data_IF_213166312321
#
_entry.id   IF_213166312321
#
_cell.length_a   1.000
_cell.length_b   1.000
_cell.length_c   1.000
_cell.angle_alpha   90.00
_cell.angle_beta   90.00
_cell.angle_gamma   90.00
#
_symmetry.space_group_name_H-M   'P 1'
#
loop_
_entity.id
_entity.type
_entity.pdbx_description
1 polymer ?
#
# COMPACT_ATOMS: atom_id res chain seq x y z
N UNK A 1 -23.81 4.50 4.53
CA UNK A 1 -22.93 3.91 5.08
C UNK A 1 -21.39 4.10 4.13
N UNK A 2 -20.38 4.61 4.67
CA UNK A 2 -19.18 4.69 4.23
C UNK A 2 -18.67 3.61 4.33
N UNK A 3 -18.29 2.21 3.22
CA UNK A 3 -17.63 1.00 3.02
C UNK A 3 -16.04 1.43 3.11
N UNK A 4 -15.76 2.16 3.52
CA UNK A 4 -14.16 2.50 3.38
C UNK A 4 -13.75 1.80 4.62
N UNK A 5 -12.31 1.46 4.57
CA UNK A 5 -11.73 0.87 5.29
C UNK A 5 -11.08 2.11 6.49
N UNK A 6 -11.55 1.92 7.98
CA UNK A 6 -11.17 2.54 8.71
C UNK A 6 -10.12 2.70 8.91
N UNK A 7 -8.63 3.38 8.81
CA UNK A 7 -7.46 3.72 9.14
C UNK A 7 -7.22 4.26 9.90
N UNK A 8 -5.46 4.21 11.19
CA UNK A 8 -5.34 5.39 11.92
C UNK A 8 -5.26 6.70 11.22
N UNK A 9 -4.82 6.71 9.79
CA UNK A 9 -4.28 7.98 8.70
C UNK A 9 -5.36 7.56 7.72
N UNK A 10 -5.56 9.08 7.01
CA UNK A 10 -6.19 9.02 5.77
C UNK A 10 -4.89 9.26 4.68
N UNK A 11 -5.18 8.03 3.40
CA UNK A 11 -4.70 8.49 2.59
C UNK A 11 -5.61 9.57 1.88
N UNK A 12 -4.82 10.59 1.49
CA UNK A 12 -5.52 11.94 1.21
C UNK A 12 -5.99 11.57 -0.06
N UNK A 13 -5.03 11.44 -1.70
CA UNK A 13 -5.32 10.88 -2.67
C UNK A 13 -6.62 10.10 -2.91
N UNK A 14 -6.53 8.98 -2.14
CA UNK A 14 -7.41 8.01 -1.71
C UNK A 14 -8.97 8.70 -1.68
N UNK A 15 -8.64 9.30 -0.37
CA UNK A 15 -10.30 9.58 0.39
C UNK A 15 -10.74 10.69 -0.64
N UNK A 16 -9.78 12.04 -1.37
CA UNK A 16 -10.76 13.23 -1.14
C UNK A 16 -10.91 12.84 -3.10
N UNK A 17 -10.00 11.68 -3.83
CA UNK A 17 -10.68 11.19 -5.14
C UNK A 17 -11.13 10.16 -5.61
N UNK A 18 -10.31 9.20 -5.60
CA UNK A 18 -10.47 7.73 -5.79
C UNK A 18 -11.86 6.96 -5.31
N UNK A 19 -11.60 7.05 -3.93
CA UNK A 19 -12.89 6.35 -3.47
C UNK A 19 -14.62 7.06 -3.71
N UNK A 20 -14.68 8.36 -3.60
CA UNK A 20 -15.86 9.21 -3.96
C UNK A 20 -15.91 8.58 -5.08
N UNK A 21 -15.62 8.59 -6.37
CA UNK A 21 -15.77 8.31 -7.90
C UNK A 21 -15.89 6.58 -7.41
N UNK A 22 -15.11 6.12 -6.82
CA UNK A 22 -15.38 4.36 -6.82
C UNK A 22 -17.04 3.85 -6.17
N UNK A 23 -17.03 4.97 -4.88
CA UNK A 23 -18.67 4.72 -4.60
C UNK A 23 -19.78 5.02 -5.14
N UNK A 24 -19.80 5.91 -7.01
CA UNK A 24 -20.75 6.21 -7.49
C UNK A 24 -20.53 4.76 -8.19
N UNK A 25 -20.03 3.98 -8.84
CA UNK A 25 -19.59 2.90 -9.11
C UNK A 25 -20.66 1.35 -8.14
N UNK A 26 -20.28 1.08 -7.02
CA UNK A 26 -20.89 0.42 -6.43
C UNK A 26 -22.01 -0.16 -6.44
N UNK A 27 -23.43 0.83 -6.70
CA UNK A 27 -24.25 0.36 -6.72
C UNK A 27 -24.85 -0.24 -8.06
N UNK A 28 -24.81 0.62 -9.01
CA UNK A 28 -24.78 -0.45 -10.08
C UNK A 28 -24.13 -1.71 -10.24
N UNK A 29 -22.88 -2.16 -9.94
CA UNK A 29 -21.85 -2.87 -10.46
C UNK A 29 -22.52 -4.24 -8.97
N UNK A 30 -22.86 -4.08 -7.58
CA UNK A 30 -23.57 -4.90 -7.19
C UNK A 30 -25.07 -5.29 -7.43
N UNK A 31 -25.93 -4.23 -8.07
CA UNK A 31 -27.52 -4.41 -9.00
C UNK A 31 -26.86 -5.42 -9.85
N UNK A 32 -26.27 -5.71 -10.48
CA UNK A 32 -25.42 -6.19 -11.58
C UNK A 32 -24.78 -7.91 -11.23
N UNK A 33 -24.74 -7.84 -9.67
CA UNK A 33 -23.36 -9.04 -9.31
C UNK A 33 -22.42 -9.28 -9.50
N UNK A 34 -21.70 -8.16 -10.08
CA UNK A 34 -20.18 -8.08 -10.54
C UNK A 34 -19.97 -8.55 -9.76
N UNK A 35 -18.85 -10.01 -9.73
CA UNK A 35 -17.87 -10.30 -8.61
C UNK A 35 -16.75 -9.53 -8.80
N UNK A 36 -16.38 -8.89 -7.12
CA UNK A 36 -15.35 -8.11 -7.36
C UNK A 36 -13.41 -8.37 -7.80
N UNK A 37 -13.57 -10.27 -7.91
CA UNK A 37 -12.42 -10.46 -8.45
C UNK A 37 -12.69 -10.02 -10.00
N UNK A 38 -13.27 -9.63 -10.59
CA UNK A 38 -13.26 -9.31 -12.11
C UNK A 38 -12.84 -7.90 -12.12
N UNK A 39 -13.12 -7.09 -11.27
CA UNK A 39 -12.89 -5.80 -10.94
C UNK A 39 -11.01 -5.93 -11.13
N UNK A 40 -10.51 -6.75 -9.90
CA UNK A 40 -9.53 -6.63 -9.93
C UNK A 40 -8.42 -6.88 -11.21
N UNK A 41 -8.86 -8.37 -11.58
CA UNK A 41 -8.67 -8.57 -13.01
C UNK A 41 -8.78 -7.74 -14.60
N UNK A 42 -9.71 -6.85 -13.81
CA UNK A 42 -9.86 -5.26 -15.00
C UNK A 42 -9.21 -4.30 -15.08
N UNK A 43 -9.30 -4.16 -13.54
CA UNK A 43 -7.37 -3.30 -13.17
C UNK A 43 -6.50 -3.34 -13.52
N UNK A 44 -6.34 -4.32 -13.32
CA UNK A 44 -5.19 -5.37 -13.43
C UNK A 44 -4.40 -5.04 -15.12
N UNK A 45 -5.29 -5.53 -15.89
CA UNK A 45 -5.24 -5.22 -17.69
C UNK A 45 -5.16 -3.85 -17.71
N UNK A 46 -5.84 -2.98 -17.31
CA UNK A 46 -5.64 -1.82 -17.55
C UNK A 46 -3.97 -1.49 -17.17
N UNK A 47 -3.41 -1.61 -16.22
CA UNK A 47 -2.36 -1.70 -15.52
C UNK A 47 -1.28 -2.09 -16.40
N UNK A 48 -1.66 -3.63 -17.25
CA UNK A 48 -0.47 -3.87 -17.89
C UNK A 48 -0.62 -3.04 -19.26
N UNK A 49 -1.88 -2.42 -19.62
CA UNK A 49 -2.21 -1.65 -21.08
C UNK A 49 -1.04 -0.43 -21.01
N UNK A 50 -1.24 0.29 -19.64
CA UNK A 50 -0.46 1.74 -19.11
C UNK A 50 0.64 1.40 -19.30
N UNK A 51 1.56 0.04 -19.57
CA UNK A 51 2.84 -0.48 -19.12
C UNK A 51 3.17 -0.65 -20.56
N UNK A 52 2.75 -1.21 -21.17
CA UNK A 52 2.76 -1.58 -23.08
C UNK A 52 3.10 -0.44 -23.41
N UNK A 53 1.84 0.84 -23.24
CA UNK A 53 2.04 1.91 -23.87
C UNK A 53 3.17 3.32 -23.31
N UNK A 54 3.19 2.94 -22.29
CA UNK A 54 4.82 3.57 -21.66
C UNK A 54 5.76 3.38 -22.34
N UNK A 55 6.12 1.56 -22.79
CA UNK A 55 7.27 1.14 -23.49
C UNK A 55 7.31 1.53 -25.04
N UNK A 56 6.60 1.83 -25.32
CA UNK A 56 5.82 2.69 -26.81
C UNK A 56 6.59 4.23 -26.72
N UNK A 57 6.25 5.05 -26.17
CA UNK A 57 6.64 6.44 -25.33
C UNK A 57 5.36 7.33 -25.80
N UNK A 58 4.32 6.09 -25.07
CA UNK A 58 3.22 7.23 -25.10
C UNK A 58 2.93 7.68 -23.38
N UNK A 59 2.48 8.84 -23.27
CA UNK A 59 2.38 9.69 -21.85
C UNK A 59 1.14 9.93 -21.46
N UNK A 60 0.21 10.40 -22.11
CA UNK A 60 -1.21 10.83 -22.25
C UNK A 60 -2.33 9.93 -21.88
N UNK A 61 -2.02 8.84 -22.53
CA UNK A 61 -3.15 7.80 -22.49
C UNK A 61 -2.57 6.96 -21.13
N UNK A 62 -1.44 6.52 -20.89
CA UNK A 62 -1.22 5.77 -19.57
C UNK A 62 -1.46 6.91 -18.68
N UNK A 63 -1.17 7.84 -18.57
CA UNK A 63 -1.50 8.61 -17.39
C UNK A 63 -3.37 8.52 -16.95
N UNK A 64 -4.41 8.70 -18.17
CA UNK A 64 -5.48 8.28 -17.90
C UNK A 64 -5.80 7.25 -17.27
N UNK A 65 -5.29 5.99 -18.16
CA UNK A 65 -5.57 4.64 -17.83
C UNK A 65 -5.15 4.47 -16.54
N UNK A 66 -3.76 4.85 -15.61
CA UNK A 66 -3.32 5.03 -14.52
C UNK A 66 -4.67 5.16 -13.29
N UNK A 67 -5.06 6.61 -13.72
CA UNK A 67 -6.19 6.80 -12.43
C UNK A 67 -7.26 6.31 -12.60
N UNK A 68 -7.97 6.01 -14.24
CA UNK A 68 -8.78 4.83 -14.06
C UNK A 68 -8.61 3.11 -13.16
N UNK A 69 -7.13 2.96 -13.21
CA UNK A 69 -6.68 1.81 -12.54
C UNK A 69 -6.90 1.95 -11.23
N UNK A 70 -6.74 3.39 -10.96
CA UNK A 70 -6.64 3.45 -8.79
C UNK A 70 -8.05 3.68 -8.60
N UNK A 71 -9.11 3.98 -9.97
CA UNK A 71 -10.35 4.09 -9.09
C UNK A 71 -10.68 2.62 -8.95
N UNK A 72 -10.78 2.07 -10.30
CA UNK A 72 -10.89 0.11 -9.99
C UNK A 72 -10.71 -0.49 -8.80
N UNK A 73 -9.06 0.14 -8.69
CA UNK A 73 -8.48 -1.13 -7.57
C UNK A 73 -9.69 0.07 -6.31
N UNK A 74 -9.79 1.17 -5.87
CA UNK A 74 -10.56 1.39 -4.42
C UNK A 74 -12.21 0.72 -4.75
N UNK A 75 -12.59 0.69 -6.03
CA UNK A 75 -13.85 -0.24 -6.20
C UNK A 75 -14.17 -1.73 -5.89
N UNK A 76 -13.33 -2.24 -6.12
CA UNK A 76 -12.89 -3.74 -5.94
C UNK A 76 -13.48 -4.18 -4.30
N UNK A 77 -12.73 -3.47 -3.19
CA UNK A 77 -12.70 -3.71 -1.88
C UNK A 77 -13.96 -2.85 -1.30
N UNK A 78 -14.66 -1.94 -2.12
CA UNK A 78 -15.58 -1.38 -1.40
C UNK A 78 -16.89 -1.80 -1.86
N UNK A 79 -16.49 -2.85 -3.33
CA UNK A 79 -17.61 -4.01 -3.91
C UNK A 79 -18.04 -4.75 -3.00
N UNK A 80 -16.58 -5.34 -2.63
CA UNK A 80 -16.34 -6.81 -1.88
C UNK A 80 -17.72 -6.75 -0.51
N UNK A 81 -16.99 -5.51 -0.25
CA UNK A 81 -17.02 -5.14 0.92
C UNK A 81 -18.97 -4.72 1.53
N UNK A 82 -19.83 -3.74 0.06
CA UNK A 82 -20.75 -3.68 -0.02
C UNK A 82 -22.28 -4.96 -0.82
N UNK A 83 -21.18 -6.18 -0.79
CA UNK A 83 -21.63 -7.09 -1.36
C UNK A 83 -21.46 -8.46 -0.37
N UNK A 84 -20.50 -8.18 0.80
CA UNK A 84 -20.47 -9.02 1.61
C UNK A 84 -19.49 -10.73 1.34
N UNK A 85 -18.72 -9.94 -0.57
CA UNK A 85 -18.17 -10.77 -0.65
C UNK A 85 -16.13 -10.58 -0.78
N UNK A 86 -16.13 -10.44 0.63
CA UNK A 86 -14.47 -10.03 1.32
C UNK A 86 -14.28 -11.50 1.51
N UNK A 87 -13.07 -11.81 0.73
CA UNK A 87 -12.34 -12.90 0.93
C UNK A 87 -11.23 -13.21 0.59
N UNK A 88 -10.26 -14.59 1.46
CA UNK A 88 -9.12 -14.39 1.60
C UNK A 88 -8.00 -14.01 0.13
N UNK A 89 -8.77 -15.25 -0.73
CA UNK A 89 -8.44 -15.11 -2.40
C UNK A 89 -8.36 -13.85 -3.06
N UNK A 90 -9.24 -12.95 -2.90
CA UNK A 90 -9.39 -11.65 -3.36
C UNK A 90 -8.57 -10.80 -2.71
N UNK A 91 -7.82 -10.75 -1.12
CA UNK A 91 -6.78 -9.93 -0.53
C UNK A 91 -5.78 -10.59 -1.19
N UNK A 92 -5.02 -11.87 -1.53
CA UNK A 92 -4.16 -12.18 -2.25
C UNK A 92 -4.30 -11.58 -3.68
N UNK A 93 -5.05 -12.14 -4.25
CA UNK A 93 -5.06 -11.47 -5.82
C UNK A 93 -4.89 -10.35 -5.66
N UNK A 94 -5.51 -9.11 -5.46
CA UNK A 94 -5.07 -7.96 -5.45
C UNK A 94 -3.78 -7.50 -5.15
N UNK A 95 -3.04 -7.79 -4.25
CA UNK A 95 -1.89 -7.38 -3.71
C UNK A 95 -1.05 -7.71 -5.02
N UNK A 96 -0.63 -9.57 -5.15
CA UNK A 96 -0.12 -9.76 -6.61
C UNK A 96 -0.89 -9.09 -7.84
N UNK A 97 -1.82 -8.61 -8.05
CA UNK A 97 -2.16 -8.44 -9.02
C UNK A 97 -1.46 -6.91 -9.45
N UNK A 98 -1.63 -6.03 -8.45
CA UNK A 98 -1.14 -4.94 -8.13
C UNK A 98 0.91 -4.67 -8.42
N UNK A 99 0.97 -5.74 -7.77
CA UNK A 99 2.78 -5.80 -8.32
C UNK A 99 2.85 -6.23 -9.48
N UNK A 100 1.97 -6.83 -10.26
CA UNK A 100 2.26 -7.24 -11.77
C UNK A 100 1.97 -6.05 -12.39
N UNK A 101 0.94 -5.49 -12.41
CA UNK A 101 0.64 -4.01 -13.02
C UNK A 101 1.87 -2.76 -12.60
N UNK A 102 2.15 -2.42 -11.52
CA UNK A 102 3.64 -1.92 -10.98
C UNK A 102 4.72 -2.19 -11.77
N UNK A 103 4.99 -3.72 -12.20
CA UNK A 103 5.86 -3.94 -12.90
C UNK A 103 6.26 -3.59 -14.22
N UNK A 104 4.84 -4.03 -15.05
CA UNK A 104 4.53 -3.77 -16.39
C UNK A 104 4.89 -1.64 -16.57
N UNK A 105 4.15 -1.15 -15.82
CA UNK A 105 4.26 0.59 -15.90
C UNK A 105 6.18 1.01 -15.26
N UNK A 106 6.65 -0.19 -14.50
CA UNK A 106 7.62 1.12 -14.07
C UNK A 106 8.94 0.19 -15.01
N UNK A 107 8.45 -0.65 -15.76
CA UNK A 107 9.28 -1.53 -17.12
C UNK A 107 8.98 -0.91 -17.89
N UNK A 108 8.02 -0.50 -18.40
CA UNK A 108 7.68 0.23 -19.74
C UNK A 108 8.55 1.81 -19.56
N UNK A 109 8.46 2.07 -18.25
CA UNK A 109 8.84 3.76 -17.74
C UNK A 109 10.25 3.44 -17.94
N UNK A 110 11.21 2.75 -17.69
CA UNK A 110 12.47 2.64 -16.90
C UNK A 110 13.30 1.31 -17.59
N UNK A 111 12.62 0.62 -18.43
CA UNK A 111 13.49 -0.15 -19.10
C UNK A 111 14.27 -1.23 -18.32
N UNK A 112 15.16 -1.75 -18.18
CA UNK A 112 15.95 -2.54 -17.58
C UNK A 112 16.00 -2.36 -15.75
N UNK A 113 15.39 -0.95 -15.46
CA UNK A 113 15.57 -0.63 -13.93
C UNK A 113 14.27 -1.08 -13.22
N UNK A 114 13.09 -1.56 -14.25
CA UNK A 114 11.66 -1.41 -13.83
C UNK A 114 11.33 -2.41 -12.66
N UNK A 115 12.02 -3.80 -12.51
CA UNK A 115 12.18 -4.55 -11.87
C UNK A 115 12.79 -4.12 -10.43
N UNK A 116 14.10 -3.42 -10.66
CA UNK A 116 14.12 -2.55 -9.15
C UNK A 116 13.45 -1.68 -9.06
N UNK A 117 13.37 -1.04 -9.39
CA UNK A 117 12.32 0.26 -8.92
C UNK A 117 10.64 -0.12 -8.52
N UNK A 118 9.82 -1.58 -9.48
CA UNK A 118 9.19 -2.25 -8.39
C UNK A 118 8.93 -2.60 -7.11
N UNK A 119 10.66 -3.57 -6.81
CA UNK A 119 10.54 -3.50 -5.59
C UNK A 119 11.10 -2.35 -4.54
N UNK A 120 11.48 -1.58 -5.36
CA UNK A 120 11.63 -0.45 -3.95
C UNK A 120 10.09 0.30 -4.02
N UNK A 121 9.36 0.33 -5.15
CA UNK A 121 7.84 0.50 -4.68
C UNK A 121 7.02 -0.17 -3.57
N UNK A 122 7.31 -1.41 -3.79
CA UNK A 122 7.17 -2.51 -3.05
C UNK A 122 7.57 -2.38 -1.46
N UNK A 123 8.87 -1.74 -0.87
CA UNK A 123 9.19 -1.93 -0.26
C UNK A 123 8.84 -0.33 0.64
N UNK A 124 8.34 0.11 -0.30
CA UNK A 124 7.76 1.71 0.44
C UNK A 124 6.04 1.36 1.14
N UNK A 125 5.46 0.36 0.28
CA UNK A 125 4.37 -0.04 0.38
C UNK A 125 4.17 -0.90 1.85
N UNK A 126 5.28 -2.00 1.96
CA UNK A 126 5.51 -2.71 3.21
C UNK A 126 5.79 -2.28 3.81
N UNK A 127 6.85 -1.02 3.90
CA UNK A 127 6.71 -0.19 5.07
C UNK A 127 5.46 0.45 5.79
N UNK A 128 4.85 0.96 5.02
CA UNK A 128 3.45 1.89 5.19
C UNK A 128 2.52 0.68 5.64
N UNK A 129 2.60 -0.67 5.50
CA UNK A 129 2.00 -1.95 6.22
C UNK A 129 2.21 -2.27 7.05
N UNK A 130 3.91 -2.23 7.55
CA UNK A 130 4.04 -2.95 8.88
C UNK A 130 3.89 -1.77 9.82
N UNK A 131 3.96 -0.74 9.15
CA UNK A 131 3.70 0.80 10.65
C UNK A 131 2.20 0.64 11.19
N UNK A 132 1.37 0.73 10.05
CA UNK A 132 -0.40 0.68 10.19
C UNK A 132 -0.56 -0.83 11.29
N UNK A 133 0.14 -2.02 11.20
CA UNK A 133 0.12 -2.96 12.16
C UNK A 133 0.37 -3.14 12.57
N UNK A 134 1.74 -2.11 13.28
CA UNK A 134 2.58 -2.34 14.45
C UNK A 134 1.81 -0.60 15.38
N UNK A 135 1.15 0.00 14.96
CA UNK A 135 0.54 1.12 15.62
C UNK A 135 -0.86 0.35 15.86
N UNK A 136 -1.40 -0.64 15.06
CA UNK A 136 -2.77 -0.81 16.11
C UNK A 136 -2.96 -1.92 17.09
N UNK A 137 -1.19 -2.86 16.46
CA UNK A 137 -0.76 -3.70 17.85
C UNK A 137 -0.61 -3.02 18.74
N UNK A 138 0.11 -2.38 19.21
CA UNK A 138 0.90 -1.11 19.85
C UNK A 138 -0.68 -0.91 20.71
N UNK A 139 -2.21 -0.79 20.23
CA UNK A 139 -3.31 -0.15 20.90
C UNK A 139 -4.15 -1.18 20.91
N UNK A 140 -3.83 -2.50 20.82
CA UNK A 140 -4.39 -3.59 20.98
C UNK A 140 -5.90 -3.84 19.94
N UNK A 141 -5.72 -3.20 18.87
CA UNK A 141 -6.87 -3.12 17.51
C UNK A 141 -6.28 -3.97 16.56
N UNK A 142 -7.63 -4.77 16.34
CA UNK A 142 -7.72 -5.47 14.61
C UNK A 142 -6.86 -4.88 13.93
N UNK A 143 -5.79 -5.59 13.26
CA UNK A 143 -5.24 -5.48 12.38
C UNK A 143 -5.83 -5.77 10.88
N UNK A 144 -6.62 -6.56 10.97
CA UNK A 144 -7.29 -7.17 9.75
C UNK A 144 -8.25 -7.91 10.03
N UNK A 145 -10.17 -7.70 9.55
CA UNK A 145 -11.13 -7.76 9.79
C UNK A 145 -11.18 -9.54 8.94
N UNK A 146 -11.38 -10.12 9.50
CA UNK A 146 -11.82 -12.05 8.57
C UNK A 146 -12.54 -11.68 7.99
N UNK A 147 -12.33 -12.58 6.66
CA UNK A 147 -12.99 -12.46 5.51
C UNK A 147 -14.72 -12.70 5.87
N UNK A 148 -15.35 -12.29 4.94
CA UNK A 148 -16.75 -12.53 5.13
C UNK A 148 -17.13 -13.55 4.80
N UNK A 149 -16.57 -14.15 3.59
CA UNK A 149 -17.20 -15.38 3.06
C UNK A 149 -15.58 -16.23 3.06
N UNK A 150 -16.31 -17.45 3.53
CA UNK A 150 -15.45 -18.47 3.68
C UNK A 150 -15.81 -19.94 2.73
N UNK A 151 -14.91 -20.30 1.45
CA UNK A 151 -15.18 -20.96 0.70
C UNK A 151 -14.68 -21.06 -0.40
N UNK A 152 -13.17 -19.83 -0.61
CA UNK A 152 -11.75 -19.83 -1.67
C UNK A 152 -11.62 -21.17 -1.82
N UNK A 153 -11.51 -20.97 -3.44
CA UNK A 153 -10.91 -22.40 -3.87
C UNK A 153 -9.06 -22.84 -3.45
N UNK A 154 -9.44 -23.82 -3.08
CA UNK A 154 -8.40 -24.11 -1.91
C UNK A 154 -7.19 -24.24 -3.02
N UNK A 155 -7.03 -24.38 -3.90
CA UNK A 155 -6.11 -24.48 -4.98
C UNK A 155 -5.52 -23.46 -5.28
N UNK A 156 -6.26 -22.14 -6.07
CA UNK A 156 -6.40 -21.19 -6.51
C UNK A 156 -5.50 -20.15 -5.27
N UNK A 157 -6.12 -20.29 -4.10
CA UNK A 157 -5.71 -19.96 -2.81
C UNK A 157 -4.07 -19.95 -2.32
N UNK A 158 -4.29 -21.72 -2.23
CA UNK A 158 -2.53 -22.15 -2.18
C UNK A 158 -1.52 -21.52 -3.36
N UNK A 159 -1.95 -21.37 -4.28
CA UNK A 159 -1.42 -20.72 -5.53
C UNK A 159 -1.06 -19.42 -4.41
N UNK A 160 -1.58 -18.96 -4.31
CA UNK A 160 -1.65 -17.13 -4.35
C UNK A 160 -1.16 -17.37 -3.11
N UNK A 161 -1.09 -18.22 -2.11
CA UNK A 161 -0.21 -17.91 -0.98
C UNK A 161 0.96 -18.11 -1.30
N UNK A 162 1.73 -19.23 -2.46
CA UNK A 162 2.98 -19.43 -1.91
C UNK A 162 3.77 -18.20 -3.02
N UNK A 163 2.85 -17.15 -3.91
CA UNK A 163 3.91 -16.17 -4.31
C UNK A 163 3.84 -15.14 -3.06
N UNK A 164 2.57 -15.23 -2.77
CA UNK A 164 2.80 -13.73 -1.71
C UNK A 164 4.02 -14.35 -0.52
N UNK A 165 4.15 -15.61 -0.29
CA UNK A 165 5.54 -16.15 0.62
C UNK A 165 6.86 -16.00 0.23
N UNK A 166 6.79 -15.91 -1.56
CA UNK A 166 8.02 -15.78 -2.42
C UNK A 166 8.38 -14.40 -2.06
N UNK A 167 7.10 -13.25 -2.63
CA UNK A 167 7.43 -12.30 -3.09
C UNK A 167 7.45 -10.96 -1.67
N UNK A 168 6.14 -10.89 -0.96
CA UNK A 168 6.18 -10.50 0.11
C UNK A 168 6.24 -10.43 1.52
N UNK A 169 6.27 -12.08 2.23
CA UNK A 169 7.03 -12.25 3.35
C UNK A 169 8.40 -11.97 3.76
N UNK A 170 9.16 -12.05 2.72
CA UNK A 170 10.66 -11.82 2.68
C UNK A 170 10.75 -10.63 3.75
N UNK A 171 10.57 -9.53 2.47
CA UNK A 171 10.33 -7.95 2.44
C UNK A 171 9.84 -7.29 3.64
N UNK A 172 8.41 -8.64 4.38
CA UNK A 172 8.20 -8.23 5.53
C UNK A 172 8.57 -8.74 6.94
N UNK A 173 9.50 -9.91 6.60
CA UNK A 173 10.34 -10.18 8.08
C UNK A 173 11.61 -9.12 7.64
N UNK A 174 12.13 -8.96 6.65
CA UNK A 174 13.44 -7.99 6.55
C UNK A 174 13.18 -6.37 7.33
N UNK A 175 12.51 -6.36 6.93
CA UNK A 175 12.01 -4.62 7.47
C UNK A 175 11.06 -4.65 8.69
N UNK A 176 10.48 -6.30 9.33
CA UNK A 176 10.00 -6.20 10.62
C UNK A 176 11.35 -6.18 11.52
N UNK A 177 11.51 -7.32 11.14
CA UNK A 177 13.06 -7.27 12.38
C UNK A 177 13.73 -6.29 12.32
N UNK A 178 13.99 -5.55 11.14
CA UNK A 178 15.20 -4.06 11.01
C UNK A 178 14.10 -2.97 11.91
N UNK A 179 13.28 -2.60 11.89
CA UNK A 179 12.00 -1.92 13.24
C UNK A 179 12.32 -2.37 14.25
N UNK A 180 12.23 -3.67 14.29
CA UNK A 180 12.22 -4.36 15.61
C UNK A 180 13.39 -4.01 16.58
N UNK A 181 14.80 -4.45 15.95
CA UNK A 181 15.87 -4.27 15.92
C UNK A 181 16.11 -2.83 16.52
N UNK A 182 16.16 -1.96 15.69
CA UNK A 182 15.31 -0.39 15.87
C UNK A 182 15.26 0.03 17.22
N UNK A 183 14.20 -0.62 17.01
CA UNK A 183 13.35 0.02 18.17
C UNK A 183 14.07 -0.70 20.04
N UNK A 184 14.68 -2.07 19.75
CA UNK A 184 15.51 -2.09 21.04
C UNK A 184 16.62 -1.52 21.07
N UNK A 185 17.29 -1.13 19.97
CA UNK A 185 18.38 -0.65 19.76
C UNK A 185 17.98 1.16 20.83
N UNK A 186 16.99 1.76 20.38
CA UNK A 186 16.62 2.87 20.91
C UNK A 186 15.95 2.60 22.40
N UNK A 187 15.32 1.58 22.72
CA UNK A 187 15.57 1.39 24.26
C UNK A 187 16.41 0.81 25.15
N UNK A 188 17.20 0.39 24.13
CA UNK A 188 18.44 -0.10 25.08
C UNK A 188 18.09 -1.67 25.91
N UNK A 189 17.29 -2.37 25.86
CA UNK A 189 16.59 -3.41 26.07
C UNK A 189 15.49 -3.66 25.76
N UNK A 190 14.72 -4.77 26.52
CA UNK A 190 13.32 -5.28 25.86
C UNK A 190 12.37 -4.56 25.69
N UNK A 191 12.17 -3.80 25.16
CA UNK A 191 10.50 -2.70 24.87
C UNK A 191 9.26 -3.32 25.55
N UNK A 192 9.25 -2.26 26.10
CA UNK A 192 7.52 -1.91 27.04
C UNK A 192 6.70 -1.36 25.89
N UNK A 193 5.30 -2.04 26.33
CA UNK A 193 3.97 -1.80 25.66
C UNK A 193 4.05 -0.04 25.61
N UNK A 194 4.69 0.76 26.69
CA UNK A 194 4.67 2.20 26.45
C UNK A 194 5.24 2.87 25.65
N UNK A 195 7.15 1.88 25.14
CA UNK A 195 7.74 2.01 24.12
C UNK A 195 7.53 1.53 22.95
N UNK A 196 6.93 0.71 22.68
CA UNK A 196 6.00 0.15 21.64
C UNK A 196 4.83 1.68 20.91
N UNK A 197 3.99 2.30 22.11
CA UNK A 197 3.02 3.25 21.87
C UNK A 197 3.51 4.55 21.34
N UNK A 198 5.06 4.94 21.68
CA UNK A 198 6.02 5.92 21.33
C UNK A 198 6.09 5.35 20.15
N UNK A 199 7.23 4.31 20.03
CA UNK A 199 7.52 4.24 19.05
C UNK A 199 5.94 4.41 17.45
N UNK A 200 5.25 4.47 17.75
CA UNK A 200 3.85 4.33 16.75
C UNK A 200 3.06 5.14 16.90
N UNK A 201 3.58 6.80 17.08
CA UNK A 201 3.00 7.45 17.20
C UNK A 201 1.82 8.01 15.39
N UNK A 202 0.37 8.63 15.68
CA UNK A 202 -0.14 8.22 14.49
C UNK A 202 0.60 9.54 13.71
N UNK A 203 1.55 9.63 13.55
CA UNK A 203 2.12 10.60 12.38
C UNK A 203 2.94 10.25 11.69
N UNK A 204 3.16 8.51 11.86
CA UNK A 204 4.34 7.77 11.10
C UNK A 204 3.28 7.13 10.42
N UNK A 205 2.07 6.81 10.69
CA UNK A 205 0.79 6.24 9.86
C UNK A 205 0.50 7.44 8.97
N UNK A 206 0.36 8.61 9.37
CA UNK A 206 0.14 9.85 8.29
C UNK A 206 0.86 10.00 7.47
N UNK A 207 2.17 10.17 7.59
CA UNK A 207 3.49 9.51 6.33
C UNK A 207 3.32 8.63 5.43
N UNK A 208 3.22 7.65 5.66
CA UNK A 208 3.43 6.39 5.34
C UNK A 208 2.38 6.12 4.49
N UNK A 209 1.21 6.22 5.27
CA UNK A 209 -0.33 6.05 4.66
C UNK A 209 -0.34 7.35 2.87
N UNK A 210 0.25 8.21 3.00
CA UNK A 210 0.51 9.26 1.96
C UNK A 210 1.52 9.08 1.21
N UNK A 211 1.97 7.52 1.14
CA UNK A 211 3.28 7.33 -0.25
C UNK A 211 2.09 5.93 -0.44
N UNK A 212 1.00 5.68 0.09
CA UNK A 212 0.32 4.57 -0.62
C UNK A 212 -0.12 4.62 -2.05
N UNK A 213 -0.28 3.76 -2.54
CA UNK A 213 -0.28 3.18 -4.26
C UNK A 213 -1.24 3.74 -5.11
N UNK A 214 -2.44 5.32 -4.31
CA UNK A 214 -3.49 6.06 -5.07
C UNK A 214 -2.61 6.94 -5.04
N UNK A 215 -1.55 7.53 -4.07
CA UNK A 215 -0.89 8.36 -4.34
C UNK A 215 0.54 8.44 -5.38
N UNK A 216 0.79 7.24 -5.39
CA UNK A 216 1.92 6.74 -6.35
C UNK A 216 1.10 7.34 -7.61
N UNK A 217 0.15 6.36 -7.96
CA UNK A 217 -0.40 6.42 -9.19
C UNK A 217 -0.61 7.88 -9.84
N UNK A 218 -1.62 8.54 -8.82
CA UNK A 218 -1.92 9.97 -9.14
C UNK A 218 -0.80 10.51 -9.52
N UNK A 219 0.58 10.68 -8.40
CA UNK A 219 1.53 11.72 -8.71
C UNK A 219 2.33 10.67 -10.54
N UNK A 220 2.36 9.48 -10.26
CA UNK A 220 2.93 8.92 -11.84
C UNK A 220 1.75 9.85 -12.92
N UNK A 221 0.68 9.51 -12.43
CA UNK A 221 -0.24 10.33 -13.82
C UNK A 221 -0.24 11.25 -14.15
N UNK A 222 0.08 12.62 -13.13
CA UNK A 222 0.18 13.94 -13.31
C UNK A 222 1.77 14.26 -14.00
N UNK A 223 2.77 13.44 -13.32
CA UNK A 223 4.13 14.39 -14.32
C UNK A 223 3.91 13.39 -15.84
N UNK A 224 3.59 12.19 -15.98
CA UNK A 224 3.60 11.48 -17.46
C UNK A 224 2.30 12.40 -18.39
N UNK A 225 1.09 13.42 -17.60
CA UNK A 225 0.39 14.53 -18.24
C UNK A 225 1.44 15.20 -18.42
N UNK A 226 2.62 15.61 -17.63
CA UNK A 226 3.30 16.82 -17.78
C UNK A 226 4.94 16.80 -18.82
N UNK A 227 4.74 15.40 -19.10
CA UNK A 227 5.35 14.75 -20.04
C UNK A 227 7.30 14.62 -19.34
N UNK A 228 7.23 14.67 -17.86
CA UNK A 228 8.25 14.58 -16.93
C UNK A 228 8.44 13.18 -15.99
N UNK A 229 8.10 12.07 -16.56
CA UNK A 229 8.40 10.82 -16.44
C UNK A 229 9.68 10.61 -14.93
N UNK A 230 10.70 11.08 -15.43
CA UNK A 230 11.57 11.20 -14.49
C UNK A 230 11.49 11.24 -13.38
N UNK A 231 10.64 12.40 -13.11
CA UNK A 231 10.48 13.45 -11.79
C UNK A 231 9.86 11.97 -10.83
N UNK A 232 9.27 11.22 -11.02
CA UNK A 232 8.60 10.03 -10.31
C UNK A 232 9.60 9.14 -10.31
N UNK A 233 10.29 8.84 -11.55
CA UNK A 233 11.27 7.49 -10.52
C UNK A 233 12.49 8.31 -9.53
N UNK A 234 13.05 9.67 -9.69
CA UNK A 234 13.53 10.37 -8.67
C UNK A 234 12.83 10.39 -7.28
N UNK A 235 11.64 10.28 -7.12
CA UNK A 235 10.81 10.35 -6.32
C UNK A 235 10.63 9.07 -5.17
N UNK A 236 10.91 8.11 -6.47
CA UNK A 236 11.25 6.88 -5.40
C UNK A 236 12.15 6.73 -4.05
N UNK A 237 13.64 6.59 -4.24
CA UNK A 237 14.85 7.12 -3.78
C UNK A 237 14.89 8.38 -2.64
N UNK A 238 14.26 9.21 -3.36
CA UNK A 238 13.44 10.33 -2.02
C UNK A 238 13.04 10.11 -0.91
N UNK A 239 11.58 9.36 -1.06
CA UNK A 239 10.62 8.69 -0.27
C UNK A 239 11.23 7.32 0.81
N UNK A 240 12.38 6.72 0.15
CA UNK A 240 13.25 6.17 1.09
C UNK A 240 13.49 6.94 1.67
N UNK A 241 14.16 7.99 1.41
CA UNK A 241 15.10 8.78 2.34
C UNK A 241 14.06 9.28 3.50
N UNK A 242 13.10 10.07 2.88
CA UNK A 242 12.11 10.24 3.85
C UNK A 242 11.53 9.26 4.82
N UNK A 243 11.23 8.19 4.45
CA UNK A 243 10.52 7.08 5.56
C UNK A 243 12.13 7.03 6.80
N UNK A 244 13.39 7.05 6.02
CA UNK A 244 14.58 6.63 6.80
C UNK A 244 15.15 7.99 8.09
N UNK A 245 14.21 9.37 7.07
CA UNK A 245 13.89 10.36 8.12
C UNK A 245 13.09 10.30 9.70
N UNK A 246 12.08 9.83 9.10
CA UNK A 246 10.83 9.23 10.03
C UNK A 246 11.36 8.32 10.83
N UNK A 247 12.00 7.42 10.24
CA UNK A 247 12.89 5.89 11.44
C UNK A 247 13.54 6.89 12.55
N UNK A 248 14.09 7.48 11.92
CA UNK A 248 15.28 8.34 12.74
C UNK A 248 14.49 9.00 14.24
N UNK A 249 13.29 9.58 13.46
CA UNK A 249 12.86 10.42 14.50
C UNK A 249 11.93 10.01 15.25
N UNK A 250 11.45 8.68 15.23
CA UNK A 250 10.57 7.83 15.69
C UNK A 250 11.10 7.36 16.96
N UNK A 251 12.40 7.08 16.91
CA UNK A 251 13.42 6.29 17.83
C UNK A 251 14.12 7.78 18.55
N UNK A 252 13.69 8.79 18.36
CA UNK A 252 14.16 10.28 18.56
C UNK A 252 13.04 10.14 19.91
N UNK A 253 12.33 10.04 19.53
CA UNK A 253 10.73 10.02 20.46
C UNK A 253 11.13 8.83 21.88
N UNK A 254 11.46 7.79 21.36
CA UNK A 254 11.56 6.73 22.27
C UNK A 254 12.92 7.02 23.12
N UNK A 255 14.08 7.62 22.77
CA UNK A 255 15.02 7.75 23.54
C UNK A 255 14.81 9.27 24.74
N UNK A 256 14.24 9.77 24.40
CA UNK A 256 13.43 11.15 24.77
C UNK A 256 12.87 10.43 26.38
N UNK A 257 12.18 9.53 26.29
CA UNK A 257 10.96 8.84 27.25
C UNK A 257 12.33 8.16 28.50
N UNK A 258 13.43 8.11 27.86
CA UNK A 258 14.77 7.38 28.64
C UNK A 258 15.12 8.53 29.90
N UNK A 259 15.30 9.71 29.13
CA UNK A 259 15.72 10.91 30.36
C UNK A 259 14.93 11.16 31.25
N UNK A 260 15.29 10.44 32.85
CA UNK A 260 14.48 10.97 33.48
C UNK A 260 14.77 12.56 33.81
N UNK A 261 13.38 13.43 34.06
CA UNK A 261 13.08 14.53 34.13
C UNK A 261 14.12 14.80 34.83
N UNK A 262 15.58 15.80 34.57
CA UNK A 262 16.52 16.25 35.63
C UNK A 262 16.47 18.06 36.09
N UNK A 263 15.11 18.24 36.53
CA UNK A 263 14.79 19.06 36.74
C UNK A 263 13.99 19.37 38.44
N UNK A 264 14.71 18.84 39.17
CA UNK A 264 14.50 19.06 40.50
C UNK A 264 15.23 20.41 41.07
#
# INVERSE_FOLDING_TARGET
MTHGKARPAREWAAEAVFRPLAERLVPPLARRRVNPLHVVLTHTAVGLLAGGLLRRGHHLTPALLLQAKTVLDNLDGQLARATGQTTETGRYLDSEMDVLANAAVLTGLAGRWGPSLTLLLSLILTTDYLWERDHRGARGEVFRDPPAQAGDDPRLLGLLRRVYAVYFTPQERVLGALFEARLRSAVGGEPTPAHRLAYTPATISWVAVNLGLSTQLLALGVVLALRRPRLYLWSLPAQVLLLAGVQLWREGQVRAQRQPSSSG
#
